data_IF_244070435909
#
_entry.id   IF_244070435909
#
_cell.length_a   1.000
_cell.length_b   1.000
_cell.length_c   1.000
_cell.angle_alpha   90.00
_cell.angle_beta   90.00
_cell.angle_gamma   90.00
#
_symmetry.space_group_name_H-M   'P 1'
#
loop_
_entity.id
_entity.type
_entity.pdbx_description
1 polymer ?
#
# COMPACT_ATOMS: atom_id res chain seq x y z
N UNK A 1 -39.11 3.86 5.53
CA UNK A 1 -38.05 3.31 4.23
C UNK A 1 -37.05 4.30 4.31
N UNK A 2 -36.13 4.16 4.73
CA UNK A 2 -34.08 4.55 4.65
C UNK A 2 -34.42 4.82 3.10
N UNK A 3 -33.56 5.88 2.63
CA UNK A 3 -33.98 6.04 1.09
C UNK A 3 -31.71 5.81 0.98
N UNK A 4 -31.26 4.97 0.86
CA UNK A 4 -30.00 4.73 0.73
C UNK A 4 -29.48 5.42 -0.81
N UNK A 5 -29.01 7.08 -0.66
CA UNK A 5 -28.56 7.85 -1.15
C UNK A 5 -27.13 7.17 -2.26
N UNK A 6 -27.87 6.69 -3.37
CA UNK A 6 -26.53 5.95 -4.22
C UNK A 6 -25.76 7.30 -4.86
N UNK A 7 -23.92 7.52 -4.48
CA UNK A 7 -23.27 7.85 -5.50
C UNK A 7 -24.07 8.77 -6.67
N UNK A 8 -23.50 9.92 -5.86
CA UNK A 8 -23.53 11.28 -7.07
C UNK A 8 -22.10 11.43 -7.10
N UNK A 9 -21.66 11.12 -8.41
CA UNK A 9 -20.00 11.49 -9.19
C UNK A 9 -20.50 12.95 -9.48
N UNK A 10 -19.35 13.98 -8.37
CA UNK A 10 -19.16 15.27 -8.44
C UNK A 10 -17.81 15.32 -9.59
N UNK A 11 -18.42 16.09 -10.50
CA UNK A 11 -17.45 16.22 -11.50
C UNK A 11 -17.26 18.06 -10.93
N UNK A 12 -16.40 18.31 -10.37
CA UNK A 12 -15.44 19.68 -9.83
C UNK A 12 -14.40 19.45 -9.02
N UNK A 13 -13.30 19.86 -9.46
CA UNK A 13 -11.90 20.19 -8.59
C UNK A 13 -12.20 21.02 -7.47
N UNK A 14 -12.08 20.10 -6.39
CA UNK A 14 -12.31 20.53 -4.98
C UNK A 14 -11.90 19.69 -3.56
N UNK A 15 -10.79 19.95 -3.07
CA UNK A 15 -9.90 18.71 -2.09
C UNK A 15 -11.06 18.31 -0.99
N UNK A 16 -11.44 17.55 -0.96
CA UNK A 16 -12.64 16.91 0.42
C UNK A 16 -11.78 16.53 1.43
N UNK A 17 -12.49 16.52 2.66
CA UNK A 17 -12.06 16.24 4.37
C UNK A 17 -13.63 15.50 4.97
N UNK A 18 -13.47 13.92 4.67
CA UNK A 18 -14.39 12.98 5.91
C UNK A 18 -13.76 12.72 6.98
N UNK A 19 -14.85 12.29 7.40
CA UNK A 19 -14.56 11.77 8.79
C UNK A 19 -16.00 10.93 9.03
N UNK A 20 -15.89 9.70 9.49
CA UNK A 20 -16.84 8.24 9.85
C UNK A 20 -16.63 7.64 10.87
N UNK A 21 -17.91 7.41 11.51
CA UNK A 21 -17.60 6.32 13.01
C UNK A 21 -19.10 5.23 13.14
N UNK A 22 -18.42 4.41 13.04
CA UNK A 22 -19.58 3.12 12.72
C UNK A 22 -19.06 2.18 12.33
N UNK A 23 -19.82 0.57 12.04
CA UNK A 23 -19.81 -0.62 11.81
C UNK A 23 -19.48 -0.34 10.40
N UNK A 24 -20.30 0.07 9.45
CA UNK A 24 -19.84 0.34 8.37
C UNK A 24 -18.99 1.04 7.86
N UNK A 25 -18.02 0.44 6.51
CA UNK A 25 -16.91 1.48 6.19
C UNK A 25 -17.58 2.51 4.50
N UNK A 26 -16.45 3.12 4.59
CA UNK A 26 -16.60 4.54 3.57
C UNK A 26 -16.37 4.08 2.16
N UNK A 27 -17.20 3.61 1.01
CA UNK A 27 -16.92 4.05 -0.52
C UNK A 27 -16.41 4.84 -1.57
N UNK A 28 -15.77 5.00 -2.21
CA UNK A 28 -15.85 6.12 -2.83
C UNK A 28 -15.29 5.91 -4.48
N UNK A 29 -16.01 6.93 -5.37
CA UNK A 29 -15.73 6.73 -6.76
C UNK A 29 -15.22 7.91 -7.20
N UNK A 30 -14.00 8.53 -7.92
CA UNK A 30 -13.67 9.68 -7.96
C UNK A 30 -13.26 9.58 -9.70
N UNK A 31 -13.29 10.43 -10.35
CA UNK A 31 -12.57 10.65 -11.86
C UNK A 31 -12.16 12.45 -11.85
N UNK A 32 -10.57 12.48 -12.54
CA UNK A 32 -10.32 13.64 -12.59
C UNK A 32 -9.04 14.35 -11.47
N UNK A 33 -8.62 15.38 -11.40
CA UNK A 33 -7.53 15.78 -10.69
C UNK A 33 -8.79 16.11 -9.14
N UNK A 34 -8.08 15.26 -8.10
CA UNK A 34 -8.84 15.39 -6.42
C UNK A 34 -7.81 15.05 -5.99
N UNK A 35 -7.92 16.26 -4.74
CA UNK A 35 -7.11 16.07 -3.28
C UNK A 35 -7.91 15.76 -2.34
N UNK A 36 -7.55 13.98 -1.51
CA UNK A 36 -8.89 14.01 -0.44
C UNK A 36 -8.35 13.59 0.98
N UNK A 37 -8.44 14.45 1.81
CA UNK A 37 -8.01 13.62 3.29
C UNK A 37 -9.18 13.09 3.86
N UNK A 38 -8.93 11.73 4.53
CA UNK A 38 -10.01 10.78 5.37
C UNK A 38 -9.30 10.08 6.72
N UNK A 39 -10.77 10.11 7.32
CA UNK A 39 -10.37 9.49 9.19
C UNK A 39 -11.54 8.78 9.44
N UNK A 40 -11.54 6.99 9.20
CA UNK A 40 -12.66 6.73 9.86
C UNK A 40 -12.42 5.92 11.17
N UNK A 41 -12.90 5.32 11.64
CA UNK A 41 -13.40 4.50 12.96
C UNK A 41 -14.37 3.86 12.93
N UNK A 42 -14.00 2.54 12.62
CA UNK A 42 -14.96 1.30 12.64
C UNK A 42 -14.82 0.04 12.75
N UNK A 43 -15.84 -0.93 12.77
CA UNK A 43 -15.16 -2.28 11.76
C UNK A 43 -14.31 -2.74 10.70
N UNK A 44 -15.19 -2.03 9.90
CA UNK A 44 -15.06 -1.99 8.62
C UNK A 44 -13.97 -0.98 8.22
N UNK A 45 -13.03 -1.30 6.85
CA UNK A 45 -12.14 -0.58 6.25
C UNK A 45 -13.12 0.34 5.15
N UNK A 46 -11.59 1.42 4.43
CA UNK A 46 -12.36 2.31 3.78
C UNK A 46 -12.05 1.43 2.26
N UNK A 47 -12.94 1.97 1.40
CA UNK A 47 -12.63 1.80 0.12
C UNK A 47 -12.56 2.64 -0.79
N UNK A 48 -11.36 3.20 -2.05
CA UNK A 48 -11.20 3.89 -2.78
C UNK A 48 -11.05 3.50 -4.36
N UNK A 49 -11.92 3.92 -5.55
CA UNK A 49 -11.74 3.87 -6.30
C UNK A 49 -11.24 5.05 -7.72
N UNK A 50 -10.36 5.07 -8.25
CA UNK A 50 -10.48 6.10 -8.79
C UNK A 50 -10.02 5.99 -10.42
N UNK A 51 -9.36 7.68 -11.04
CA UNK A 51 -9.47 7.36 -12.62
C UNK A 51 -8.62 8.88 -12.93
N UNK A 52 -7.77 9.18 -13.07
CA UNK A 52 -7.09 10.04 -13.35
C UNK A 52 -5.84 10.75 -12.25
N UNK A 53 -5.34 11.90 -12.15
CA UNK A 53 -4.33 12.98 -11.02
C UNK A 53 -5.45 12.21 -9.87
N UNK A 54 -4.51 11.76 -8.79
CA UNK A 54 -5.44 11.86 -7.44
C UNK A 54 -4.20 12.39 -6.69
N UNK A 55 -4.06 12.70 -5.57
CA UNK A 55 -3.74 12.84 -4.06
C UNK A 55 -4.61 12.54 -2.88
N UNK A 56 -3.70 12.27 -1.28
CA UNK A 56 -4.59 12.25 -0.35
C UNK A 56 -4.06 11.77 0.76
N UNK A 57 -4.66 11.79 1.97
CA UNK A 57 -4.11 10.92 2.87
C UNK A 57 -5.00 10.64 3.52
N UNK A 58 -4.94 9.10 4.15
CA UNK A 58 -5.60 8.06 4.75
C UNK A 58 -5.59 8.03 6.19
N UNK A 59 -6.56 7.63 7.05
CA UNK A 59 -6.38 7.09 8.54
C UNK A 59 -7.49 6.07 8.79
N UNK A 60 -7.85 4.75 9.05
CA UNK A 60 -8.56 3.80 9.72
C UNK A 60 -7.55 3.90 10.48
N UNK A 61 -8.97 3.26 11.84
CA UNK A 61 -8.68 2.42 12.95
C UNK A 61 -9.67 1.66 12.84
N UNK A 62 -9.67 -0.09 13.09
CA UNK A 62 -10.90 -1.00 13.13
C UNK A 62 -10.07 -2.21 12.82
N UNK A 63 -11.42 -3.11 12.95
CA UNK A 63 -10.59 -4.36 12.48
C UNK A 63 -9.77 -4.19 11.25
N UNK A 64 -10.74 -4.03 10.28
CA UNK A 64 -10.19 -4.17 8.81
C UNK A 64 -9.75 -3.05 8.46
N UNK A 65 -8.68 -3.22 7.65
CA UNK A 65 -7.55 -1.97 6.90
C UNK A 65 -7.83 -0.61 5.45
N UNK A 66 -7.27 -0.34 4.91
CA UNK A 66 -8.37 -0.24 3.79
C UNK A 66 -7.43 -0.56 2.41
N UNK A 67 -8.84 -0.49 1.26
CA UNK A 67 -8.36 -1.00 -0.19
C UNK A 67 -8.18 0.40 -0.53
N UNK A 68 -7.73 0.36 -2.05
CA UNK A 68 -7.53 1.13 -2.75
C UNK A 68 -7.72 0.68 -4.31
N UNK A 69 -8.18 0.95 -5.47
CA UNK A 69 -7.85 0.58 -6.91
C UNK A 69 -7.56 2.16 -7.43
N UNK A 70 -6.81 2.39 -7.96
CA UNK A 70 -6.58 3.65 -9.11
C UNK A 70 -5.73 3.45 -10.51
N UNK A 71 -6.15 4.41 -11.50
CA UNK A 71 -5.63 4.03 -12.66
C UNK A 71 -5.33 6.12 -13.13
N UNK A 72 -3.80 6.54 -13.17
CA UNK A 72 -3.48 7.08 -13.42
C UNK A 72 -1.85 7.71 -12.87
N UNK A 73 -1.93 8.69 -12.50
CA UNK A 73 -1.01 9.11 -11.45
C UNK A 73 -1.56 9.78 -9.96
N UNK A 74 -0.80 9.56 -9.20
CA UNK A 74 -1.23 9.11 -7.48
C UNK A 74 -0.19 9.76 -6.57
N UNK A 75 0.06 10.30 -5.89
CA UNK A 75 0.30 10.33 -4.19
C UNK A 75 0.18 10.43 -3.28
N UNK A 76 0.24 9.65 -2.78
CA UNK A 76 -0.67 9.19 -1.53
C UNK A 76 -0.10 9.16 0.01
N UNK A 77 -0.47 9.30 1.15
CA UNK A 77 -0.21 8.47 2.54
C UNK A 77 -0.93 8.16 3.76
N UNK A 78 -0.93 6.67 3.63
CA UNK A 78 -1.59 6.60 4.45
C UNK A 78 -1.37 5.82 5.50
N UNK A 79 -2.20 5.50 6.72
CA UNK A 79 -2.01 4.87 8.09
C UNK A 79 -3.32 4.24 8.26
N UNK A 80 -2.94 2.84 8.75
CA UNK A 80 -4.17 1.91 9.16
C UNK A 80 -3.75 1.66 10.48
N UNK A 81 -4.85 1.33 11.32
CA UNK A 81 -4.09 0.69 12.88
C UNK A 81 -5.84 -0.41 12.68
N UNK A 82 -5.45 -1.60 12.87
CA UNK A 82 -6.51 -2.40 12.95
C UNK A 82 -5.76 -3.65 12.73
N UNK A 83 -6.43 -5.28 12.96
CA UNK A 83 -5.75 -6.66 12.85
C UNK A 83 -5.46 -6.80 11.51
N UNK A 84 -6.41 -6.26 10.36
CA UNK A 84 -5.93 -6.30 9.23
C UNK A 84 -5.26 -4.67 8.48
N UNK A 85 -4.50 -5.08 7.83
CA UNK A 85 -3.47 -4.05 6.65
C UNK A 85 -4.06 -3.36 5.49
N UNK A 86 -3.43 -2.80 4.93
CA UNK A 86 -3.40 -1.77 3.44
C UNK A 86 -3.51 -2.84 2.30
N UNK A 87 -4.17 -2.74 1.47
CA UNK A 87 -4.46 -3.66 0.25
C UNK A 87 -4.47 -2.28 -0.82
N UNK A 88 -3.59 -2.75 -2.16
CA UNK A 88 -3.41 -1.66 -3.04
C UNK A 88 -3.32 -2.71 -5.00
N UNK A 89 -3.99 -1.34 -5.39
CA UNK A 89 -3.69 -2.07 -7.20
C UNK A 89 -3.88 -0.66 -7.47
N UNK A 90 -2.80 -0.30 -8.73
CA UNK A 90 -2.26 0.58 -8.75
C UNK A 90 -2.03 0.28 -10.71
N UNK A 91 -2.31 1.24 -11.75
CA UNK A 91 -1.83 0.92 -12.99
C UNK A 91 -1.64 3.06 -13.04
N UNK A 92 -0.47 3.34 -13.30
CA UNK A 92 -0.04 4.52 -13.62
C UNK A 92 1.38 4.33 -13.03
N UNK A 93 1.59 5.67 -12.75
CA UNK A 93 2.47 6.32 -11.77
C UNK A 93 2.29 6.61 -10.45
N UNK A 94 3.16 6.61 -9.74
CA UNK A 94 2.77 6.78 -8.12
C UNK A 94 4.25 6.78 -7.15
N UNK A 95 3.22 7.64 -6.23
CA UNK A 95 4.53 8.21 -5.23
C UNK A 95 3.82 7.99 -3.78
N UNK A 96 4.21 6.89 -3.08
CA UNK A 96 3.36 6.64 -1.93
C UNK A 96 4.23 6.18 -0.58
N UNK A 97 3.60 7.02 0.65
CA UNK A 97 4.09 6.08 2.14
C UNK A 97 2.75 5.59 3.00
N UNK A 98 3.33 4.93 3.71
CA UNK A 98 2.43 3.87 3.85
C UNK A 98 3.22 3.67 5.94
N UNK A 99 1.55 3.30 6.36
CA UNK A 99 2.10 2.72 8.23
C UNK A 99 0.94 1.94 8.45
N UNK A 100 1.26 0.72 8.42
CA UNK A 100 0.40 -0.33 9.03
C UNK A 100 0.58 -0.51 10.33
N UNK A 101 -0.01 -0.62 11.24
CA UNK A 101 -0.51 -1.24 12.42
C UNK A 101 -1.32 -2.76 13.10
N UNK A 102 -1.16 -3.82 12.67
CA UNK A 102 -1.89 -4.40 13.01
C UNK A 102 -1.46 -6.37 12.90
N UNK A 103 -2.05 -7.33 13.40
CA UNK A 103 -1.90 -8.53 12.70
C UNK A 103 -1.23 -8.44 11.01
N UNK A 104 -1.97 -8.35 10.22
CA UNK A 104 -1.19 -8.68 9.54
C UNK A 104 -0.89 -7.12 8.59
N UNK A 105 0.25 -7.72 7.80
CA UNK A 105 1.04 -6.31 7.33
C UNK A 105 0.31 -5.79 6.04
N UNK A 106 1.03 -4.63 4.53
CA UNK A 106 0.24 -4.24 3.79
C UNK A 106 0.64 -5.02 2.15
N UNK A 107 0.07 -5.33 1.47
CA UNK A 107 -0.13 -6.01 0.46
C UNK A 107 -0.22 -4.63 -0.59
N UNK A 108 0.60 -4.80 -1.98
CA UNK A 108 0.54 -3.98 -3.22
C UNK A 108 0.65 -4.85 -4.57
N UNK A 109 0.18 -4.38 -5.00
CA UNK A 109 0.60 -4.69 -6.69
C UNK A 109 0.35 -3.51 -8.01
N UNK A 110 1.23 -3.03 -8.52
CA UNK A 110 1.26 -2.25 -9.56
C UNK A 110 1.61 -2.96 -10.55
N UNK A 111 1.58 -1.45 -11.52
CA UNK A 111 1.89 -1.31 -12.98
C UNK A 111 2.41 -0.27 -14.08
N UNK A 112 3.30 -0.15 -13.86
CA UNK A 112 4.02 1.25 -14.34
C UNK A 112 5.12 1.74 -13.61
N UNK A 113 5.41 3.03 -13.30
CA UNK A 113 6.58 3.86 -12.42
C UNK A 113 5.91 3.73 -11.33
N UNK A 114 6.78 3.81 -9.70
CA UNK A 114 6.40 3.63 -8.60
C UNK A 114 7.76 3.96 -7.99
N UNK A 115 7.19 5.07 -7.01
CA UNK A 115 7.97 5.46 -6.03
C UNK A 115 7.07 5.31 -4.57
N UNK A 116 8.15 4.04 -3.29
CA UNK A 116 7.22 3.80 -2.45
C UNK A 116 8.24 3.98 -1.32
N UNK A 117 7.50 4.12 0.17
CA UNK A 117 8.08 3.98 1.36
C UNK A 117 6.78 3.14 2.48
N UNK A 118 7.38 2.47 2.87
CA UNK A 118 6.66 1.17 3.44
C UNK A 118 6.96 1.12 5.13
N UNK A 119 6.30 0.98 6.20
CA UNK A 119 6.24 0.61 8.15
C UNK A 119 5.49 -0.25 7.95
N UNK A 120 5.65 -1.69 8.45
CA UNK A 120 4.62 -2.03 9.27
C UNK A 120 5.26 -2.40 10.58
N UNK A 121 4.45 -2.78 11.44
CA UNK A 121 3.99 -3.33 12.60
C UNK A 121 3.73 -4.33 13.24
N UNK A 122 3.67 -5.27 12.88
CA UNK A 122 3.06 -6.58 13.06
C UNK A 122 3.08 -7.75 13.50
N UNK A 123 2.22 -9.32 13.09
CA UNK A 123 2.82 -10.44 13.04
C UNK A 123 3.18 -10.67 11.84
N UNK A 124 2.82 -10.25 10.58
CA UNK A 124 3.71 -10.41 9.31
C UNK A 124 3.90 -8.87 8.76
N UNK A 125 4.77 -8.61 7.68
CA UNK A 125 5.40 -8.27 6.69
C UNK A 125 4.14 -7.94 5.85
N UNK A 126 5.54 -7.05 5.27
CA UNK A 126 4.91 -6.39 3.58
C UNK A 126 5.64 -7.34 2.49
N UNK A 127 3.83 -6.99 1.55
CA UNK A 127 4.11 -7.87 0.16
C UNK A 127 3.96 -6.91 -0.70
N UNK A 128 4.88 -7.15 -2.10
CA UNK A 128 4.83 -5.99 -3.02
C UNK A 128 4.68 -7.17 -4.63
N UNK A 129 4.16 -6.98 -5.36
CA UNK A 129 3.97 -7.15 -6.72
C UNK A 129 4.27 -6.10 -7.91
N UNK A 130 4.88 -5.95 -8.57
CA UNK A 130 5.61 -4.94 -9.59
C UNK A 130 5.45 -5.45 -11.01
N UNK A 131 5.07 -4.19 -11.66
CA UNK A 131 5.63 -4.61 -13.11
C UNK A 131 5.77 -3.31 -13.82
N UNK A 132 7.21 -3.20 -14.28
CA UNK A 132 7.83 -2.19 -14.38
C UNK A 132 8.84 -1.24 -13.61
N UNK A 133 9.39 -0.25 -13.61
CA UNK A 133 10.23 0.61 -12.60
C UNK A 133 9.60 0.83 -11.42
N UNK A 134 10.21 0.17 -10.16
CA UNK A 134 9.74 0.85 -8.80
C UNK A 134 11.07 0.90 -8.11
N UNK A 135 11.01 1.87 -7.44
CA UNK A 135 12.11 2.00 -6.34
C UNK A 135 10.73 2.43 -5.17
N UNK A 136 12.00 2.16 -3.48
CA UNK A 136 11.36 2.51 -2.51
C UNK A 136 12.02 1.48 -1.69
N UNK A 137 11.75 2.21 -0.37
CA UNK A 137 12.08 1.34 0.95
C UNK A 137 11.30 1.06 1.68
N UNK A 138 11.65 -0.18 2.40
CA UNK A 138 10.38 -0.92 3.40
C UNK A 138 11.21 -1.17 4.65
N UNK A 139 10.19 -1.24 5.67
CA UNK A 139 10.64 -1.23 7.33
C UNK A 139 9.74 -2.17 8.11
N UNK A 140 9.79 -3.36 7.93
CA UNK A 140 9.23 -4.44 8.99
C UNK A 140 9.73 -4.60 10.50
N UNK A 141 8.94 -4.99 11.35
CA UNK A 141 9.27 -4.97 12.48
C UNK A 141 7.91 -6.04 12.69
N UNK A 142 8.26 -7.62 13.38
CA UNK A 142 7.13 -8.59 13.50
C UNK A 142 7.92 -9.78 13.82
N UNK A 143 7.03 -10.71 13.28
CA UNK A 143 7.72 -11.97 13.65
C UNK A 143 8.40 -12.42 11.96
N UNK A 144 7.21 -12.10 11.17
CA UNK A 144 7.39 -12.18 9.17
C UNK A 144 7.92 -10.83 8.68
N UNK A 145 8.75 -11.37 7.78
CA UNK A 145 9.26 -10.11 7.32
C UNK A 145 8.74 -9.92 5.72
N UNK A 146 9.25 -9.61 4.93
CA UNK A 146 8.23 -9.10 3.61
C UNK A 146 8.18 -9.61 2.32
N UNK A 147 7.85 -9.59 1.55
CA UNK A 147 8.11 -10.49 -0.06
C UNK A 147 8.18 -9.50 -0.88
N UNK A 148 8.91 -9.44 -2.10
CA UNK A 148 8.89 -8.47 -3.10
C UNK A 148 9.11 -9.41 -4.74
N UNK A 149 8.54 -8.98 -5.46
CA UNK A 149 8.27 -9.98 -6.71
C UNK A 149 8.32 -8.74 -7.80
N UNK A 150 9.45 -8.47 -8.49
CA UNK A 150 9.10 -7.50 -9.59
C UNK A 150 9.14 -8.24 -11.09
N UNK A 151 9.24 -7.39 -11.96
CA UNK A 151 9.33 -7.78 -13.39
C UNK A 151 9.58 -6.43 -14.09
N UNK A 152 10.76 -5.81 -14.34
CA UNK A 152 11.54 -4.69 -15.10
C UNK A 152 12.31 -4.36 -13.83
N UNK A 153 12.97 -2.63 -14.00
CA UNK A 153 13.74 -2.55 -13.04
C UNK A 153 13.55 -2.29 -11.40
N UNK A 154 14.15 -2.71 -10.74
CA UNK A 154 13.76 -2.45 -9.55
C UNK A 154 14.71 -2.08 -8.24
N UNK A 155 14.53 -0.80 -7.83
CA UNK A 155 15.48 -0.42 -6.82
C UNK A 155 14.78 -0.26 -4.65
N UNK A 156 15.48 -1.01 -4.44
CA UNK A 156 14.85 -1.22 -3.77
C UNK A 156 15.48 -1.32 -1.89
N UNK A 157 15.51 -0.73 -0.97
CA UNK A 157 15.60 -0.96 0.25
C UNK A 157 15.15 -1.73 1.35
N UNK A 158 15.63 -2.59 2.30
CA UNK A 158 14.23 -2.85 2.82
C UNK A 158 15.41 -3.86 4.11
N UNK A 159 15.00 -3.50 5.28
CA UNK A 159 15.17 -3.65 6.68
C UNK A 159 14.57 -3.88 7.73
N UNK A 160 14.25 -5.41 8.17
CA UNK A 160 13.93 -6.29 8.62
C UNK A 160 14.19 -6.18 10.20
N UNK A 161 13.24 -6.58 11.23
CA UNK A 161 13.75 -7.16 12.61
C UNK A 161 12.26 -7.77 13.14
N UNK A 162 13.05 -9.65 12.78
CA UNK A 162 11.64 -10.73 13.21
C UNK A 162 12.96 -12.01 13.06
N UNK A 163 11.69 -12.80 13.65
CA UNK A 163 12.27 -14.08 12.96
C UNK A 163 12.37 -14.56 12.09
N UNK A 164 11.82 -14.28 11.01
CA UNK A 164 11.84 -14.27 9.28
C UNK A 164 11.97 -13.52 8.92
N UNK A 165 13.50 -13.58 7.97
CA UNK A 165 13.73 -12.84 6.84
C UNK A 165 12.70 -12.24 5.61
N UNK A 166 13.06 -11.45 4.92
CA UNK A 166 12.82 -10.66 3.91
C UNK A 166 13.12 -11.81 2.45
N UNK A 167 11.99 -11.84 1.42
CA UNK A 167 12.12 -12.32 0.37
C UNK A 167 12.49 -11.36 -0.61
N UNK A 168 13.40 -11.70 -1.71
CA UNK A 168 13.13 -10.91 -3.25
C UNK A 168 13.23 -11.49 -4.37
N UNK A 169 12.33 -11.34 -5.12
CA UNK A 169 12.41 -12.09 -6.82
C UNK A 169 12.29 -11.33 -7.68
N UNK A 170 13.53 -10.90 -8.64
CA UNK A 170 13.10 -9.97 -9.69
C UNK A 170 13.46 -10.57 -10.75
N UNK A 171 12.68 -9.95 -12.34
CA UNK A 171 13.12 -10.22 -13.44
C UNK A 171 13.70 -8.81 -14.05
N UNK A 172 14.74 -8.82 -14.44
CA UNK A 172 15.58 -7.18 -14.65
C UNK A 172 16.24 -6.85 -14.01
N UNK A 173 16.44 -5.24 -14.39
CA UNK A 173 17.58 -4.47 -13.61
C UNK A 173 17.24 -4.44 -11.70
N UNK A 174 18.14 -4.56 -10.81
CA UNK A 174 18.01 -4.71 -9.78
C UNK A 174 19.28 -4.17 -9.01
N UNK A 175 18.74 -2.91 -8.10
CA UNK A 175 19.37 -2.20 -7.52
C UNK A 175 18.99 -1.81 -6.10
N UNK A 176 19.41 -1.61 -4.63
CA UNK A 176 19.35 -1.68 -3.57
C UNK A 176 19.74 -2.69 -2.61
N UNK A 177 19.80 -2.73 -1.27
CA UNK A 177 19.82 -2.91 -0.22
C UNK A 177 19.39 -3.66 1.14
N UNK A 178 19.85 -4.60 1.41
CA UNK A 178 18.91 -5.61 2.72
C UNK A 178 19.51 -5.53 4.12
N UNK A 179 19.06 -5.00 4.69
CA UNK A 179 19.76 -5.09 6.55
C UNK A 179 18.63 -5.61 7.43
N UNK A 180 19.12 -7.16 8.03
CA UNK A 180 18.31 -7.55 8.84
C UNK A 180 18.56 -7.50 10.52
N UNK A 181 18.14 -7.03 11.72
CA UNK A 181 18.37 -7.18 13.20
C UNK A 181 17.83 -8.20 13.24
N UNK A 182 18.09 -9.68 14.06
CA UNK A 182 17.43 -10.60 14.71
C UNK A 182 17.47 -11.29 13.90
N UNK A 183 17.87 -12.71 14.31
CA UNK A 183 16.81 -14.58 13.47
C UNK A 183 18.17 -14.94 12.34
N UNK A 184 18.58 -16.39 12.84
CA UNK A 184 19.45 -16.99 11.24
C UNK A 184 19.52 -16.44 9.96
N UNK A 185 20.32 -16.52 9.01
CA UNK A 185 19.98 -15.91 8.06
C UNK A 185 19.91 -16.36 7.01
N UNK A 186 18.78 -16.15 6.57
CA UNK A 186 17.63 -17.05 5.38
C UNK A 186 17.78 -16.40 3.88
N UNK A 187 17.95 -14.78 3.69
CA UNK A 187 17.97 -14.01 2.48
C UNK A 187 18.25 -14.81 0.71
N UNK A 188 17.59 -15.36 0.72
CA UNK A 188 18.58 -15.96 -0.71
C UNK A 188 18.00 -15.04 -1.80
N UNK A 189 18.86 -14.62 -2.35
CA UNK A 189 18.37 -13.49 -3.68
C UNK A 189 18.51 -14.64 -4.51
N UNK A 190 17.80 -14.74 -5.49
CA UNK A 190 17.81 -15.47 -6.61
C UNK A 190 17.73 -14.78 -8.16
N UNK A 191 18.50 -14.01 -8.43
CA UNK A 191 18.66 -13.43 -9.40
C UNK A 191 18.68 -14.34 -11.42
N UNK A 192 17.68 -14.53 -11.97
CA UNK A 192 17.33 -15.03 -12.81
C UNK A 192 17.52 -14.67 -14.05
N UNK A 193 18.77 -14.30 -15.01
CA UNK A 193 19.63 -13.62 -15.77
C UNK A 193 18.19 -13.63 -17.02
N UNK A 194 18.05 -12.41 -17.69
CA UNK A 194 17.42 -12.61 -18.85
C UNK A 194 18.35 -13.34 -19.73
N UNK A 195 17.47 -14.53 -20.37
CA UNK A 195 18.46 -14.86 -21.94
C UNK A 195 17.71 -13.96 -23.11
#
# INVERSE_FOLDING_TARGET
MKREEQGRGNIKSKGENRKSKGEEGENRKSKGEEGENRKSKGEEGENRKSKGEEGGNRKSKGEEGENRKSKGEEGENRKSKGEEGENRKIKGEEGENSKSKGEEGENRKSKGEEGENSKSKGEEGENRKSKGEEGGNRKSKGEEGGNSKSKGEEGENRKSKGEEGENRKSKGEEGGNRKRKGGKEGGKRKHIPVL
#
